data_IF_587457277868
#
_entry.id   IF_587457277868
#
_cell.length_a   1.000
_cell.length_b   1.000
_cell.length_c   1.000
_cell.angle_alpha   90.00
_cell.angle_beta   90.00
_cell.angle_gamma   90.00
#
_symmetry.space_group_name_H-M   'P 1'
#
loop_
_entity.id
_entity.type
_entity.pdbx_description
1 polymer ?
#
# COMPACT_ATOMS: atom_id res chain seq x y z
N UNK A 1 -3.84 25.86 6.14
CA UNK A 1 -3.20 24.63 6.60
C UNK A 1 -2.58 24.01 5.29
N UNK A 2 -1.35 23.10 5.80
CA UNK A 2 -0.55 23.07 4.51
C UNK A 2 -1.02 21.16 4.59
N UNK A 3 -1.14 20.96 3.22
CA UNK A 3 -1.70 19.60 2.82
C UNK A 3 -0.73 18.23 2.90
N UNK A 4 -1.37 17.09 3.01
CA UNK A 4 -0.19 15.90 3.35
C UNK A 4 -0.85 14.78 2.71
N UNK A 5 0.05 14.31 1.85
CA UNK A 5 0.33 13.07 1.43
C UNK A 5 0.96 12.23 1.77
N UNK A 6 0.77 10.69 2.18
CA UNK A 6 1.39 9.63 2.77
C UNK A 6 1.75 8.88 1.67
N UNK A 7 2.79 8.18 1.76
CA UNK A 7 3.35 6.86 0.73
C UNK A 7 3.44 5.80 1.93
N UNK A 8 2.52 4.30 2.21
CA UNK A 8 2.92 3.10 2.49
C UNK A 8 3.21 2.06 1.69
N UNK A 9 3.90 1.36 1.97
CA UNK A 9 4.33 0.21 1.15
C UNK A 9 4.62 -1.02 1.89
N UNK A 10 4.22 -1.79 1.17
CA UNK A 10 4.42 -3.77 1.55
C UNK A 10 5.26 -3.99 0.40
N UNK A 11 5.65 -6.01 0.95
CA UNK A 11 6.66 -6.40 0.94
C UNK A 11 8.43 -6.32 1.29
N UNK A 12 8.54 -5.70 1.98
CA UNK A 12 9.75 -5.73 2.69
C UNK A 12 10.28 -6.64 4.01
N UNK A 13 11.41 -6.80 3.51
CA UNK A 13 12.17 -7.89 4.84
C UNK A 13 11.53 -8.27 5.88
N UNK A 14 11.38 -9.03 6.30
CA UNK A 14 10.38 -9.27 7.59
C UNK A 14 9.01 -8.85 7.88
N UNK A 15 8.17 -8.37 6.87
CA UNK A 15 6.91 -8.30 6.65
C UNK A 15 5.83 -9.52 6.73
N UNK A 16 4.37 -8.68 7.42
CA UNK A 16 3.49 -10.35 8.05
C UNK A 16 2.50 -9.51 7.46
N UNK A 17 1.38 -10.73 7.51
CA UNK A 17 0.07 -10.00 7.24
C UNK A 17 -0.63 -9.26 8.16
N UNK A 18 -0.19 -9.59 9.84
CA UNK A 18 -0.60 -8.26 11.04
C UNK A 18 0.07 -6.75 10.75
N UNK A 19 1.38 -7.29 10.37
CA UNK A 19 2.34 -5.72 10.09
C UNK A 19 1.42 -4.95 9.08
N UNK A 20 1.08 -5.75 7.96
CA UNK A 20 0.66 -4.94 6.86
C UNK A 20 -0.96 -4.59 6.61
N UNK A 21 -1.82 -5.04 7.82
CA UNK A 21 -2.88 -4.32 8.41
C UNK A 21 -2.88 -3.29 9.38
N UNK A 22 -1.90 -3.73 10.03
CA UNK A 22 -1.60 -2.19 10.89
C UNK A 22 -1.20 -1.20 10.24
N UNK A 23 -0.09 -1.59 9.41
CA UNK A 23 0.19 -0.13 7.89
C UNK A 23 -0.82 0.55 7.42
N UNK A 24 -2.19 -0.25 7.08
CA UNK A 24 -3.76 0.05 6.48
C UNK A 24 -4.15 0.80 7.42
N UNK A 25 -4.54 0.28 8.80
CA UNK A 25 -4.72 0.68 10.08
C UNK A 25 -4.29 2.46 10.14
N UNK A 26 -3.27 2.57 10.12
CA UNK A 26 -2.10 3.87 10.66
C UNK A 26 -2.59 4.26 9.59
N UNK A 27 -2.31 4.81 8.42
CA UNK A 27 -3.06 5.25 7.15
C UNK A 27 -4.39 5.80 7.36
N UNK A 28 -5.85 4.74 7.43
CA UNK A 28 -6.62 5.39 8.37
C UNK A 28 -6.91 6.52 9.15
N UNK A 29 -6.37 6.13 10.41
CA UNK A 29 -6.10 6.54 11.75
C UNK A 29 -5.25 8.08 11.28
N UNK A 30 -4.34 8.21 11.10
CA UNK A 30 -3.53 9.85 10.51
C UNK A 30 -4.50 10.55 9.60
N UNK A 31 -5.31 9.86 8.66
CA UNK A 31 -6.28 10.49 8.03
C UNK A 31 -6.01 11.64 6.94
N UNK A 32 -4.79 11.24 6.40
CA UNK A 32 -3.87 12.69 5.49
C UNK A 32 -5.30 12.87 4.13
N UNK A 33 -4.31 14.25 3.69
CA UNK A 33 -5.44 14.71 2.60
C UNK A 33 -5.46 13.53 1.29
N UNK A 34 -4.35 12.75 1.17
CA UNK A 34 -4.03 11.98 0.65
C UNK A 34 -2.87 10.62 0.56
N UNK A 35 -3.09 9.53 -0.39
CA UNK A 35 -2.28 8.68 0.14
C UNK A 35 -1.94 7.90 -0.85
N UNK A 36 -0.58 7.00 -1.00
CA UNK A 36 -0.54 6.32 -1.92
C UNK A 36 0.11 4.84 -1.32
N UNK A 37 -0.28 3.49 -1.65
CA UNK A 37 -0.25 2.74 -1.74
C UNK A 37 0.78 1.62 -2.11
N UNK A 38 1.88 1.14 -1.94
CA UNK A 38 2.75 0.16 -3.01
C UNK A 38 3.58 -1.00 -2.53
N UNK A 39 3.71 -1.52 -3.23
CA UNK A 39 4.81 -3.20 -3.13
C UNK A 39 5.65 -2.47 -3.51
N UNK A 40 7.02 -3.43 -2.90
CA UNK A 40 8.30 -3.03 -3.01
C UNK A 40 8.52 -3.63 -4.37
N UNK A 41 9.22 -3.21 -5.01
CA UNK A 41 9.67 -3.76 -6.63
C UNK A 41 11.01 -3.41 -6.49
N UNK A 42 12.12 -4.81 -6.42
CA UNK A 42 13.49 -4.79 -6.34
C UNK A 42 13.55 -4.03 -7.73
N UNK A 43 14.27 -2.76 -8.11
CA UNK A 43 14.98 -2.31 -9.44
C UNK A 43 16.10 -3.14 -9.41
N UNK A 44 16.37 -3.29 -10.86
CA UNK A 44 18.08 -3.89 -10.74
C UNK A 44 19.01 -2.50 -10.65
N UNK A 45 20.14 -3.35 -10.15
CA UNK A 45 21.33 -2.84 -9.53
C UNK A 45 20.96 -1.84 -8.14
N UNK A 46 20.07 -2.03 -7.95
CA UNK A 46 19.39 -1.84 -5.87
C UNK A 46 20.28 -2.72 -4.90
N UNK A 47 20.23 -2.16 -3.91
CA UNK A 47 20.55 -2.50 -3.21
C UNK A 47 19.48 -3.94 -2.49
N UNK A 48 18.47 -3.54 -2.32
CA UNK A 48 17.19 -4.51 -2.46
C UNK A 48 17.23 -5.19 -3.39
N UNK A 49 17.05 -5.49 -4.74
CA UNK A 49 17.33 -6.29 -5.62
C UNK A 49 17.98 -7.17 -5.48
N UNK A 50 19.14 -7.08 -5.27
CA UNK A 50 20.69 -7.61 -4.73
C UNK A 50 20.11 -8.66 -4.19
N UNK A 51 19.76 -8.28 -2.69
CA UNK A 51 19.35 -8.97 -1.24
C UNK A 51 18.31 -10.11 -1.80
N UNK A 52 16.82 -9.50 -2.64
CA UNK A 52 15.80 -11.03 -2.90
C UNK A 52 16.54 -11.26 -4.26
N UNK A 53 17.36 -11.00 -4.85
CA UNK A 53 17.90 -12.32 -6.17
C UNK A 53 18.68 -13.15 -4.87
N UNK A 54 19.71 -12.59 -4.29
CA UNK A 54 21.02 -13.68 -3.72
C UNK A 54 19.75 -14.76 -3.04
N UNK A 55 18.77 -13.87 -2.21
CA UNK A 55 17.53 -14.93 -1.48
C UNK A 55 16.68 -15.73 -2.67
N UNK A 56 16.77 -15.83 -3.24
CA UNK A 56 15.65 -16.48 -4.26
C UNK A 56 14.21 -16.19 -3.77
N UNK A 57 13.94 -14.74 -3.30
CA UNK A 57 12.66 -13.90 -3.78
C UNK A 57 11.88 -13.41 -4.95
N UNK A 58 12.81 -13.32 -5.54
CA UNK A 58 12.19 -13.18 -7.23
C UNK A 58 11.38 -13.44 -7.83
N UNK A 59 10.23 -13.40 -7.89
CA UNK A 59 9.17 -14.13 -8.39
C UNK A 59 8.74 -13.78 -9.78
N UNK A 60 9.12 -12.52 -10.28
CA UNK A 60 9.50 -12.28 -11.88
C UNK A 60 10.49 -11.58 -12.35
N UNK A 61 10.74 -11.61 -13.21
CA UNK A 61 11.44 -10.87 -14.59
C UNK A 61 11.40 -10.12 -15.33
N UNK A 62 9.66 -10.26 -15.70
CA UNK A 62 8.88 -9.47 -16.16
C UNK A 62 8.86 -7.94 -16.29
N UNK A 63 9.55 -7.22 -16.59
CA UNK A 63 9.90 -5.94 -16.30
C UNK A 63 8.66 -4.84 -16.51
N UNK A 64 7.73 -5.64 -17.12
CA UNK A 64 5.93 -4.71 -16.97
C UNK A 64 5.57 -5.08 -15.89
N UNK A 65 5.68 -5.58 -14.65
CA UNK A 65 5.01 -5.90 -13.61
C UNK A 65 6.13 -5.24 -12.08
N UNK A 66 6.67 -4.51 -12.99
CA UNK A 66 7.90 -3.62 -11.67
C UNK A 66 7.08 -1.78 -11.51
N UNK A 67 5.71 -2.32 -11.44
CA UNK A 67 5.17 -0.56 -11.03
C UNK A 67 4.85 -0.37 -9.84
N UNK A 68 4.82 -1.44 -9.06
CA UNK A 68 4.57 -1.37 -7.77
C UNK A 68 3.13 -0.65 -7.22
N UNK A 69 2.43 -0.65 -8.23
CA UNK A 69 1.02 -0.15 -7.62
C UNK A 69 0.35 -1.29 -8.02
N UNK A 70 0.22 -2.55 -8.58
CA UNK A 70 -0.58 -3.19 -8.69
C UNK A 70 -0.01 -5.22 -8.55
N UNK A 71 1.37 -4.88 -8.73
CA UNK A 71 2.16 -6.29 -9.18
C UNK A 71 2.84 -6.59 -8.45
N UNK A 72 2.88 -7.58 -7.05
CA UNK A 72 4.40 -7.57 -6.67
C UNK A 72 5.35 -8.71 -7.06
N UNK A 73 6.47 -8.78 -7.41
CA UNK A 73 7.53 -9.35 -8.50
C UNK A 73 8.60 -9.77 -7.11
N UNK A 74 8.07 -9.52 -5.76
CA UNK A 74 8.61 -10.95 -4.95
C UNK A 74 8.32 -11.50 -3.51
N UNK A 75 8.21 -12.10 -3.25
CA UNK A 75 8.11 -12.75 -2.29
C UNK A 75 8.88 -12.51 -0.68
N UNK A 76 8.17 -12.64 0.74
CA UNK A 76 8.87 -12.45 1.66
C UNK A 76 9.12 -13.95 2.41
N UNK A 77 9.70 -14.01 3.41
CA UNK A 77 9.72 -15.28 4.16
C UNK A 77 8.37 -15.60 4.62
N UNK A 78 7.36 -14.58 4.54
CA UNK A 78 6.01 -14.76 5.52
C UNK A 78 4.70 -14.47 4.55
N UNK A 79 5.07 -13.86 3.47
CA UNK A 79 3.90 -13.41 2.31
C UNK A 79 4.30 -13.93 1.13
N UNK A 80 3.30 -14.72 -0.03
CA UNK A 80 3.71 -15.15 -1.57
C UNK A 80 3.42 -13.31 -1.82
N UNK A 81 3.51 -13.19 -3.12
CA UNK A 81 3.34 -11.91 -3.99
C UNK A 81 2.13 -11.82 -4.16
N UNK A 82 1.11 -12.70 -4.36
CA UNK A 82 -0.30 -12.64 -4.82
C UNK A 82 -0.85 -12.07 -2.99
N UNK A 83 -0.15 -12.57 -1.73
CA UNK A 83 -0.75 -11.76 -0.91
C UNK A 83 -0.51 -10.76 -0.66
N UNK A 84 0.86 -10.45 -0.96
CA UNK A 84 1.01 -8.36 -0.97
C UNK A 84 0.31 -7.81 -1.58
N UNK A 85 -0.04 -8.01 -2.86
CA UNK A 85 -0.96 -7.36 -3.90
C UNK A 85 -2.92 -7.80 -3.14
N UNK A 86 -3.02 -8.96 -2.53
CA UNK A 86 -3.97 -8.47 -1.60
C UNK A 86 -3.85 -7.68 -0.55
N UNK A 87 -2.91 -7.25 0.20
CA UNK A 87 -2.64 -6.15 1.19
C UNK A 87 -2.94 -5.13 0.45
N UNK A 88 -2.06 -4.99 -0.49
CA UNK A 88 -2.40 -3.81 -1.59
C UNK A 88 -3.69 -2.87 -1.53
N UNK A 89 -4.40 -4.24 -2.69
CA UNK A 89 -6.06 -4.10 -3.08
C UNK A 89 -6.64 -3.60 -1.54
N UNK A 90 -6.61 -4.59 -0.90
CA UNK A 90 -7.26 -4.17 0.72
C UNK A 90 -7.07 -2.68 1.82
N UNK A 91 -5.72 -2.38 1.53
CA UNK A 91 -5.11 -1.03 1.62
C UNK A 91 -5.83 0.07 0.79
N UNK A 92 -6.15 -0.36 -0.37
CA UNK A 92 -6.97 0.82 -1.26
C UNK A 92 -8.27 0.51 -1.04
N UNK A 93 -8.85 -0.54 -0.44
CA UNK A 93 -10.34 -0.42 -0.89
C UNK A 93 -10.69 0.13 0.50
N UNK A 94 -10.19 -0.07 1.66
CA UNK A 94 -10.49 0.36 2.73
C UNK A 94 -10.07 2.10 3.22
N UNK A 95 -9.52 2.68 2.52
CA UNK A 95 -9.24 3.84 2.20
C UNK A 95 -9.59 4.64 1.82
N UNK A 96 -10.54 3.83 0.30
CA UNK A 96 -12.26 4.89 -0.37
C UNK A 96 -12.78 5.06 0.55
N UNK A 97 -13.46 3.48 1.15
CA UNK A 97 -14.42 3.44 1.86
C UNK A 97 -14.31 4.50 3.42
N UNK A 98 -13.29 4.40 3.81
CA UNK A 98 -12.79 5.79 4.85
C UNK A 98 -13.26 7.00 3.99
N UNK A 99 -12.58 7.04 3.05
CA UNK A 99 -13.13 8.73 2.36
C UNK A 99 -14.51 8.94 1.66
N UNK A 100 -15.03 7.68 1.47
CA UNK A 100 -16.16 8.16 0.91
C UNK A 100 -17.41 8.28 2.09
N UNK A 101 -16.89 7.65 3.22
CA UNK A 101 -17.66 8.02 4.88
C UNK A 101 -17.65 9.08 5.12
N UNK A 102 -16.31 9.34 5.37
CA UNK A 102 -16.22 11.09 5.63
C UNK A 102 -16.61 11.97 4.74
N UNK A 103 -16.73 11.99 3.79
CA UNK A 103 -17.04 13.02 2.73
C UNK A 103 -18.91 12.96 3.16
N UNK A 104 -19.61 12.02 2.44
CA UNK A 104 -20.72 12.01 2.95
C UNK A 104 -21.15 12.34 4.48
N UNK A 105 -20.84 11.53 5.81
CA UNK A 105 -21.01 12.46 6.64
C UNK A 105 -20.58 14.16 6.92
N UNK A 106 -19.96 14.44 6.40
CA UNK A 106 -19.27 16.29 6.20
C UNK A 106 -20.49 17.10 5.35
N UNK A 107 -21.15 16.11 5.00
CA UNK A 107 -22.18 16.66 3.78
C UNK A 107 -23.43 16.82 4.32
N UNK A 108 -23.94 16.81 5.38
CA UNK A 108 -25.31 16.57 6.19
C UNK A 108 -25.29 18.12 6.63
N UNK A 109 -24.89 19.06 7.53
CA UNK A 109 -24.96 19.78 7.86
C UNK A 109 -24.93 21.48 6.43
N UNK A 110 -25.40 21.38 5.24
CA UNK A 110 -25.59 22.41 4.58
C UNK A 110 -27.42 22.88 4.17
N UNK A 111 -27.80 24.05 4.47
CA UNK A 111 -29.10 24.22 4.08
C UNK A 111 -30.48 23.97 4.80
N UNK A 112 -30.35 24.27 6.35
CA UNK A 112 -31.58 24.72 6.55
C UNK A 112 -31.21 26.24 7.53
N UNK A 113 -31.34 27.58 6.37
CA UNK A 113 -31.86 29.07 6.67
C UNK A 113 -31.77 29.28 5.25
N UNK A 114 -33.37 29.55 4.23
CA UNK A 114 -32.98 31.23 3.67
C UNK A 114 -34.71 30.41 2.83
#
# INVERSE_FOLDING_TARGET
GVKMHMTFMFGLPGETLETAKQTTDLAIQLAPDSVQFTVATPFPGTAYWKEVNEEQKLTSNDFDKYDGFRSAVVRTDSLTSEQLEQCLREANRRWNEFRWNTKNHTGTHRDLSA
#
